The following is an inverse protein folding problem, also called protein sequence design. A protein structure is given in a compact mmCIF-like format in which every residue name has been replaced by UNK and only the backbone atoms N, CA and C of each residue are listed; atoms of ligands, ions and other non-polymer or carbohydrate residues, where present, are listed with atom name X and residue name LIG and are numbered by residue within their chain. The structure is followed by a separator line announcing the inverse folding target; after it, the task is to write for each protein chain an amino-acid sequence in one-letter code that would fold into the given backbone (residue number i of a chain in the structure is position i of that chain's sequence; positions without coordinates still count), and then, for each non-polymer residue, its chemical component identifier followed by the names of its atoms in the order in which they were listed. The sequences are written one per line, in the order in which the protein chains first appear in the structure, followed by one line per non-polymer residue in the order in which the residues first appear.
data_IF_547129841408
#
_entry.id   IF_547129841408
#
_cell.length_a   1.000
_cell.length_b   1.000
_cell.length_c   1.000
_cell.angle_alpha   90.00
_cell.angle_beta   90.00
_cell.angle_gamma   90.00
#
_symmetry.space_group_name_H-M   'P 1'
#
loop_
_entity.id
_entity.type
_entity.pdbx_description
1 polymer ?
#
# COMPACT_ATOMS: atom_id res chain seq x y z
N UNK A 1 29.31 0.07 14.37
CA UNK A 1 28.78 -0.21 12.94
C UNK A 1 27.47 0.41 13.00
N UNK A 2 27.64 1.59 12.37
CA UNK A 2 26.24 2.46 12.09
C UNK A 2 25.16 1.88 11.73
N UNK A 3 24.23 2.35 12.67
CA UNK A 3 22.71 1.46 12.28
C UNK A 3 22.18 2.48 11.21
N UNK A 4 22.39 1.87 10.10
CA UNK A 4 21.24 2.31 9.06
C UNK A 4 20.24 1.97 9.63
N UNK A 5 19.24 3.27 9.91
CA UNK A 5 18.03 3.30 10.55
C UNK A 5 17.02 3.68 8.31
N UNK A 6 17.73 3.12 7.61
CA UNK A 6 16.77 3.04 6.50
C UNK A 6 15.81 2.24 6.72
N UNK A 7 14.27 2.96 7.46
CA UNK A 7 13.00 2.50 7.04
C UNK A 7 12.63 1.69 6.28
N UNK A 8 13.42 0.52 5.60
CA UNK A 8 12.46 -0.52 4.72
C UNK A 8 11.20 -0.55 5.37
N UNK A 9 10.33 0.37 4.95
CA UNK A 9 8.77 0.53 4.74
C UNK A 9 8.67 -0.78 3.25
N UNK A 10 8.02 -1.72 4.31
CA UNK A 10 7.27 -3.09 3.41
C UNK A 10 7.36 -2.40 2.26
N UNK A 11 7.41 -2.65 0.72
CA UNK A 11 6.66 -2.15 -0.36
C UNK A 11 5.64 -3.27 -0.27
N UNK A 12 4.51 -2.37 0.02
CA UNK A 12 2.91 -3.28 -0.35
C UNK A 12 2.99 -3.40 -1.66
N UNK A 13 2.93 -5.21 -1.60
CA UNK A 13 2.73 -5.68 -3.06
C UNK A 13 1.92 -5.08 -4.05
N UNK A 14 2.24 -4.65 -4.66
CA UNK A 14 0.92 -3.82 -5.48
C UNK A 14 0.30 -4.82 -6.53
N UNK A 15 0.80 -5.85 -6.67
CA UNK A 15 -0.12 -7.15 -7.20
C UNK A 15 -1.68 -7.61 -6.12
N UNK A 16 -1.25 -8.03 -4.51
CA UNK A 16 -2.01 -7.95 -3.80
C UNK A 16 -2.42 -6.96 -3.58
N UNK A 17 -1.96 -5.41 -3.15
CA UNK A 17 -3.11 -4.09 -2.92
C UNK A 17 -4.29 -4.28 -4.39
N UNK A 18 -4.20 -4.57 -5.82
CA UNK A 18 -4.61 -4.76 -6.82
C UNK A 18 -5.60 -5.68 -6.62
N UNK A 19 -5.38 -6.92 -6.54
CA UNK A 19 -6.38 -8.18 -6.40
C UNK A 19 -7.42 -7.65 -5.35
N UNK A 20 -7.18 -6.93 -3.74
CA UNK A 20 -8.02 -6.69 -2.77
C UNK A 20 -8.52 -5.52 -3.51
N UNK A 21 -8.17 -4.83 -4.19
CA UNK A 21 -9.14 -3.44 -4.82
C UNK A 21 -10.02 -3.72 -5.22
N UNK A 22 -9.81 -4.77 -6.43
CA UNK A 22 -10.40 -5.58 -7.83
C UNK A 22 -11.59 -5.92 -7.00
N UNK A 23 -11.59 -6.70 -6.14
CA UNK A 23 -12.16 -7.91 -5.04
C UNK A 23 -13.42 -6.87 -4.34
N UNK A 24 -13.57 -5.56 -4.17
CA UNK A 24 -14.76 -4.47 -3.70
C UNK A 24 -14.25 -4.72 -2.04
N UNK A 25 -13.06 -4.63 -1.45
CA UNK A 25 -12.42 -4.77 -0.67
C UNK A 25 -12.25 -3.30 0.12
N UNK A 26 -12.89 -2.75 0.80
CA UNK A 26 -11.86 -1.04 1.46
C UNK A 26 -10.63 -0.74 2.23
N UNK A 27 -10.83 0.39 2.13
CA UNK A 27 -8.82 0.74 2.85
C UNK A 27 -8.65 0.05 3.69
N UNK A 28 -9.44 -0.17 4.41
CA UNK A 28 -9.10 -0.95 5.86
C UNK A 28 -8.99 -2.46 5.99
N UNK A 29 -10.08 -3.18 5.37
CA UNK A 29 -9.57 -4.28 5.15
C UNK A 29 -8.32 -4.93 4.30
N UNK A 30 -8.20 -3.93 3.19
CA UNK A 30 -7.03 -3.99 2.37
C UNK A 30 -6.01 -3.98 3.47
N UNK A 31 -6.11 -3.06 4.54
CA UNK A 31 -4.83 -2.81 5.72
C UNK A 31 -4.59 -3.75 6.10
N UNK A 32 -5.67 -5.05 6.65
CA UNK A 32 -6.01 -5.58 7.57
C UNK A 32 -5.31 -6.59 6.62
N UNK A 33 -5.73 -6.95 5.64
CA UNK A 33 -5.75 -8.03 5.00
C UNK A 33 -3.90 -8.08 4.31
N UNK A 34 -2.90 -7.19 4.15
CA UNK A 34 -1.87 -6.95 3.80
C UNK A 34 -1.10 -6.55 4.99
N UNK A 35 -1.60 -6.81 6.18
CA UNK A 35 -0.81 -6.12 7.43
C UNK A 35 0.06 -5.33 7.75
N UNK A 36 -0.43 -4.20 6.75
CA UNK A 36 -0.22 -2.49 6.71
C UNK A 36 -1.05 -1.66 7.32
N UNK A 37 -0.35 -0.27 7.42
CA UNK A 37 -1.35 0.66 8.50
C UNK A 37 -2.22 1.27 7.19
N UNK A 38 -3.27 1.77 7.63
CA UNK A 38 -4.83 2.36 6.81
C UNK A 38 -3.94 3.81 6.10
N UNK A 39 -3.09 4.35 6.47
CA UNK A 39 -2.21 5.65 6.01
C UNK A 39 -1.25 4.96 4.32
N UNK A 40 -0.78 3.75 4.92
CA UNK A 40 -0.18 2.99 3.40
C UNK A 40 -0.93 2.45 2.63
N UNK A 41 -2.09 2.37 2.90
CA UNK A 41 -3.42 1.99 1.89
C UNK A 41 -3.33 3.01 0.72
N UNK A 42 -3.52 4.02 1.50
CA UNK A 42 -3.94 5.38 1.29
C UNK A 42 -2.58 6.35 0.67
N UNK A 43 -1.58 6.02 0.22
CA UNK A 43 -0.70 6.44 -0.11
C UNK A 43 -0.65 5.86 -1.44
N UNK A 44 -0.74 4.67 -1.13
CA UNK A 44 -1.03 3.38 -2.06
C UNK A 44 -1.80 3.72 -3.43
N UNK A 45 -2.97 4.09 -3.09
CA UNK A 45 -4.24 4.20 -3.50
C UNK A 45 -3.98 5.99 -4.70
N UNK A 46 -3.83 6.36 -3.86
CA UNK A 46 -2.99 8.41 -4.11
C UNK A 46 -2.06 8.41 -5.72
N UNK A 47 -1.09 7.32 -5.17
CA UNK A 47 0.53 7.37 -5.90
C UNK A 47 -0.20 6.45 -7.50
N UNK A 48 -1.40 5.67 -6.90
CA UNK A 48 -1.84 4.43 -8.59
C UNK A 48 -2.97 5.70 -9.24
N UNK A 49 -4.06 6.63 -8.26
CA UNK A 49 -4.75 7.62 -9.20
C UNK A 49 -4.05 8.67 -9.98
N UNK A 50 -2.97 9.07 -9.35
CA UNK A 50 -2.17 10.48 -9.62
C UNK A 50 -1.46 9.68 -10.94
N UNK A 51 -0.87 8.13 -11.01
CA UNK A 51 -0.27 7.65 -12.43
C UNK A 51 -1.07 7.35 -13.42
N UNK A 52 -2.36 7.48 -13.03
CA UNK A 52 -3.33 7.86 -14.49
C UNK A 52 -3.70 9.35 -15.16
N UNK A 53 -3.28 10.39 -14.64
CA UNK A 53 -3.43 11.74 -14.83
C UNK A 53 -2.50 12.56 -15.73
N UNK A 54 -1.87 11.26 -17.14
CA UNK A 54 -1.32 11.99 -18.14
C UNK A 54 -1.60 11.80 -19.35
#
# INVERSE_FOLDING_TARGET
MKKNNEKHKEKVDRHDFLIAWSTGMNDYEIAQKLGVSLETVQEVMKDLLEEDSW
#
